data_IF_146434898516
#
_entry.id   IF_146434898516
#
_cell.length_a   1.000
_cell.length_b   1.000
_cell.length_c   1.000
_cell.angle_alpha   90.00
_cell.angle_beta   90.00
_cell.angle_gamma   90.00
#
_symmetry.space_group_name_H-M   'P 1'
#
loop_
_entity.id
_entity.type
_entity.pdbx_description
1 polymer ?
#
# COMPACT_ATOMS: atom_id res chain seq x y z
N UNK A 1 29.55 31.71 -41.59
CA UNK A 1 28.66 30.37 -41.65
C UNK A 1 27.83 30.16 -40.56
N UNK A 2 26.88 31.54 -39.74
CA UNK A 2 26.09 31.38 -38.48
C UNK A 2 25.06 30.46 -38.87
N UNK A 3 24.85 29.18 -38.04
CA UNK A 3 23.57 28.07 -37.56
C UNK A 3 23.14 28.46 -36.16
N UNK A 4 22.35 29.66 -36.80
CA UNK A 4 20.84 30.01 -36.28
C UNK A 4 20.02 28.58 -36.04
N UNK A 5 19.83 27.65 -34.67
CA UNK A 5 18.50 27.03 -34.71
C UNK A 5 17.38 28.02 -34.29
N UNK A 6 16.17 27.48 -34.73
CA UNK A 6 15.11 27.99 -34.37
C UNK A 6 14.43 27.78 -32.67
N UNK A 7 14.79 29.07 -32.10
CA UNK A 7 14.05 29.37 -30.57
C UNK A 7 12.65 29.01 -31.06
N UNK A 8 12.00 28.25 -30.17
CA UNK A 8 10.19 28.08 -29.92
C UNK A 8 9.54 29.01 -29.25
N UNK A 9 8.70 29.62 -29.99
CA UNK A 9 8.41 31.15 -29.49
C UNK A 9 8.11 31.35 -27.60
N UNK A 10 8.87 32.03 -27.08
CA UNK A 10 7.91 33.47 -26.40
C UNK A 10 8.18 33.14 -24.75
N UNK A 11 8.55 32.38 -24.37
CA UNK A 11 8.73 32.01 -22.70
C UNK A 11 9.59 33.38 -22.18
N UNK A 12 8.44 34.10 -21.88
CA UNK A 12 8.95 35.49 -21.39
C UNK A 12 10.27 35.11 -20.42
N UNK A 13 11.47 35.71 -20.50
CA UNK A 13 12.88 35.73 -19.79
C UNK A 13 12.76 34.80 -18.21
N UNK A 14 11.34 36.05 -17.42
CA UNK A 14 10.45 35.77 -16.25
C UNK A 14 10.22 34.32 -16.58
N UNK A 15 9.23 33.53 -16.95
CA UNK A 15 8.86 31.97 -16.79
C UNK A 15 10.29 31.50 -17.39
N UNK A 16 11.01 31.89 -18.12
CA UNK A 16 11.97 31.10 -18.55
C UNK A 16 12.77 30.77 -16.78
N UNK A 17 13.20 31.72 -16.75
CA UNK A 17 14.32 32.18 -15.53
C UNK A 17 13.13 31.09 -13.77
N UNK A 18 12.14 31.18 -13.92
CA UNK A 18 10.69 30.38 -12.67
C UNK A 18 11.53 29.05 -12.98
N UNK A 19 10.94 28.37 -14.31
CA UNK A 19 11.11 27.18 -14.40
C UNK A 19 13.01 27.03 -14.29
N UNK A 20 13.56 27.64 -14.41
CA UNK A 20 15.10 27.13 -13.65
C UNK A 20 15.22 26.64 -12.43
N UNK A 21 14.40 27.65 -12.07
CA UNK A 21 14.27 27.71 -10.18
C UNK A 21 13.50 26.41 -9.31
N UNK A 22 12.45 25.43 -10.33
CA UNK A 22 12.24 24.44 -10.36
C UNK A 22 13.28 23.29 -10.25
N UNK A 23 14.47 22.80 -10.87
CA UNK A 23 15.41 22.30 -10.77
C UNK A 23 16.04 21.60 -9.90
N UNK A 24 15.59 20.50 -9.00
CA UNK A 24 15.97 20.26 -7.75
C UNK A 24 17.38 20.44 -7.17
N UNK A 25 17.63 21.10 -6.37
CA UNK A 25 18.92 21.28 -5.85
C UNK A 25 19.70 19.94 -5.24
N UNK A 26 19.11 19.32 -4.36
CA UNK A 26 19.35 17.54 -4.04
C UNK A 26 19.66 17.17 -4.86
N UNK A 27 18.84 16.84 -6.18
CA UNK A 27 19.03 15.82 -7.39
C UNK A 27 20.54 16.52 -8.02
N UNK A 28 20.39 17.47 -7.85
CA UNK A 28 21.87 18.14 -8.80
C UNK A 28 22.80 18.44 -7.84
N UNK A 29 22.80 18.14 -6.42
CA UNK A 29 24.12 17.71 -5.49
C UNK A 29 24.38 16.20 -5.54
N UNK A 30 23.29 15.15 -5.71
CA UNK A 30 23.71 14.25 -6.06
C UNK A 30 24.53 13.61 -7.19
N UNK A 31 24.01 13.97 -8.33
CA UNK A 31 24.73 14.38 -9.80
C UNK A 31 25.99 14.48 -9.49
N UNK A 32 26.31 15.93 -9.06
CA UNK A 32 27.68 16.38 -8.52
C UNK A 32 28.47 15.43 -7.45
N UNK A 33 27.73 13.93 -7.17
CA UNK A 33 28.53 13.34 -6.42
C UNK A 33 28.58 13.56 -3.96
N UNK A 34 27.65 15.13 -4.30
CA UNK A 34 27.54 14.72 -2.90
C UNK A 34 26.05 14.57 -2.12
N UNK A 35 26.28 13.74 -1.24
CA UNK A 35 25.46 12.88 -0.03
C UNK A 35 25.55 13.87 1.27
N UNK A 36 24.10 13.71 1.47
CA UNK A 36 24.00 14.38 2.90
C UNK A 36 24.63 13.63 4.27
N UNK A 37 25.15 14.54 5.04
CA UNK A 37 26.07 14.21 6.07
C UNK A 37 24.75 13.34 7.45
N UNK A 38 23.65 13.33 6.79
CA UNK A 38 22.78 12.87 7.72
C UNK A 38 21.17 12.40 7.54
N UNK A 39 20.21 12.28 8.12
CA UNK A 39 18.75 12.43 7.34
C UNK A 39 18.44 14.23 7.69
N UNK A 40 17.27 13.81 7.05
CA UNK A 40 16.79 15.75 7.08
C UNK A 40 16.15 16.48 8.42
N UNK A 41 17.22 17.24 8.87
CA UNK A 41 16.12 18.14 10.15
C UNK A 41 14.95 18.33 10.20
N UNK A 42 14.28 18.59 11.03
CA UNK A 42 12.97 19.46 11.20
C UNK A 42 12.56 20.62 10.03
N UNK A 43 11.84 20.09 9.30
CA UNK A 43 11.46 20.94 8.02
C UNK A 43 12.32 21.12 7.12
N UNK A 44 12.93 19.45 6.37
CA UNK A 44 13.24 19.21 5.08
C UNK A 44 14.65 19.93 4.71
N UNK A 45 15.60 19.90 5.57
CA UNK A 45 16.73 20.71 5.82
C UNK A 45 17.81 19.49 5.52
N UNK A 46 18.91 19.65 4.50
CA UNK A 46 19.66 18.72 4.35
C UNK A 46 21.07 19.31 5.00
N UNK A 47 22.05 18.74 5.61
CA UNK A 47 23.43 18.87 5.83
C UNK A 47 24.57 18.64 5.06
N UNK A 48 24.98 19.09 4.16
CA UNK A 48 26.38 19.26 3.56
C UNK A 48 27.48 19.32 4.25
N UNK A 49 28.97 18.81 3.43
CA UNK A 49 30.17 19.23 3.91
C UNK A 49 30.10 20.56 2.62
N UNK A 50 31.08 21.55 2.50
CA UNK A 50 30.34 22.35 1.70
C UNK A 50 31.27 21.97 0.38
N UNK A 51 30.30 22.09 -0.55
CA UNK A 51 31.16 22.00 -2.49
C UNK A 51 31.95 22.83 -2.82
N UNK A 52 32.05 23.87 -1.49
CA UNK A 52 33.36 24.89 -2.18
C UNK A 52 34.67 25.09 -0.97
N UNK A 53 34.60 23.85 0.04
CA UNK A 53 35.06 23.71 1.11
C UNK A 53 35.44 22.06 0.92
N UNK A 54 36.30 21.33 0.62
CA UNK A 54 36.31 20.38 -0.25
C UNK A 54 37.26 20.15 1.34
N UNK A 55 37.99 20.69 2.49
CA UNK A 55 39.00 20.01 3.48
C UNK A 55 38.14 20.47 5.11
N UNK A 56 36.50 20.73 4.73
CA UNK A 56 36.17 21.22 5.44
C UNK A 56 35.74 19.85 6.19
N UNK A 57 35.75 19.42 7.33
CA UNK A 57 35.20 17.93 8.53
C UNK A 57 33.94 18.09 8.74
N UNK A 58 33.05 19.44 9.17
CA UNK A 58 32.07 19.34 9.78
C UNK A 58 30.79 20.18 9.04
N UNK A 59 29.82 19.65 8.78
CA UNK A 59 28.78 19.84 8.00
C UNK A 59 28.32 21.30 7.94
N UNK A 60 28.80 22.39 6.59
CA UNK A 60 27.78 23.46 7.09
C UNK A 60 27.04 24.05 5.71
N UNK A 61 27.04 23.24 4.90
CA UNK A 61 26.29 23.49 3.93
C UNK A 61 24.87 23.52 3.76
N UNK A 62 23.89 23.92 4.04
CA UNK A 62 22.56 23.08 3.87
C UNK A 62 21.58 23.31 2.94
N UNK A 63 20.60 22.49 2.29
CA UNK A 63 19.70 22.46 1.24
C UNK A 63 18.55 22.60 2.14
N UNK A 64 17.63 23.36 1.34
CA UNK A 64 16.30 23.59 1.69
C UNK A 64 15.79 22.65 0.76
N UNK A 65 14.62 21.41 1.29
CA UNK A 65 13.96 21.04 -0.25
C UNK A 65 12.95 20.97 -0.27
N UNK A 66 12.05 22.18 0.85
CA UNK A 66 10.61 22.68 0.42
C UNK A 66 11.09 24.24 -0.39
N UNK A 67 12.28 24.72 0.30
CA UNK A 67 12.63 25.96 -0.78
C UNK A 67 13.55 25.84 -1.93
N UNK A 68 13.67 25.05 -2.03
CA UNK A 68 14.93 24.59 -3.18
C UNK A 68 15.87 26.05 -2.67
N UNK A 69 16.78 25.83 -2.24
CA UNK A 69 17.33 27.35 -2.13
C UNK A 69 18.76 26.72 -0.70
N UNK A 70 19.88 26.95 -1.24
CA UNK A 70 20.85 26.79 -0.20
C UNK A 70 21.73 27.60 0.23
N UNK A 71 22.00 27.30 1.52
CA UNK A 71 23.15 28.22 2.53
C UNK A 71 24.00 27.60 2.85
N UNK A 72 25.37 27.95 2.65
CA UNK A 72 26.42 27.81 3.46
C UNK A 72 27.06 28.44 4.77
N UNK A 73 27.27 28.39 5.83
CA UNK A 73 27.16 29.11 6.84
C UNK A 73 28.77 29.39 7.62
N UNK A 74 30.14 28.03 6.62
CA UNK A 74 30.89 28.96 6.99
C UNK A 74 31.89 29.65 5.67
N UNK A 75 30.73 30.30 4.61
CA UNK A 75 31.14 31.15 3.60
C UNK A 75 30.74 32.62 3.76
N UNK A 76 31.53 33.64 4.32
CA UNK A 76 30.83 34.77 4.21
C UNK A 76 30.03 34.89 2.79
N UNK A 77 29.13 36.36 3.33
CA UNK A 77 28.19 36.68 2.51
C UNK A 77 28.87 37.69 1.53
N UNK A 78 28.16 37.72 0.16
CA UNK A 78 28.54 38.72 -0.82
C UNK A 78 27.80 40.09 -0.14
N UNK A 79 28.46 41.28 -0.52
CA UNK A 79 28.27 42.63 -0.14
C UNK A 79 26.88 42.90 0.05
N UNK A 80 25.80 43.32 0.56
CA UNK A 80 24.10 43.57 0.68
C UNK A 80 23.81 42.10 0.87
N UNK A 81 24.58 40.66 1.39
CA UNK A 81 23.25 39.58 1.71
C UNK A 81 23.76 39.56 2.36
N UNK A 82 22.37 39.04 3.54
CA UNK A 82 22.76 38.41 4.70
C UNK A 82 23.11 37.31 5.51
N UNK A 83 23.16 35.70 4.09
CA UNK A 83 23.96 34.53 3.87
C UNK A 83 24.30 34.36 2.76
N UNK A 84 25.69 33.77 2.81
CA UNK A 84 26.03 33.54 1.51
C UNK A 84 25.12 32.08 0.91
N UNK A 85 24.40 32.69 0.00
CA UNK A 85 23.41 31.49 -0.13
C UNK A 85 22.38 31.59 -1.68
N UNK A 86 21.61 30.57 -2.18
CA UNK A 86 21.17 30.94 -3.70
C UNK A 86 20.28 29.91 -3.72
N UNK A 87 19.62 30.16 -5.22
CA UNK A 87 19.02 29.35 -6.11
C UNK A 87 19.66 28.07 -6.59
N UNK A 88 19.08 27.03 -7.06
CA UNK A 88 19.83 26.08 -7.92
C UNK A 88 20.94 26.75 -9.02
N UNK A 89 20.55 27.81 -9.64
CA UNK A 89 21.26 28.56 -10.80
C UNK A 89 22.61 29.77 -10.03
N UNK A 90 22.35 30.13 -9.26
CA UNK A 90 23.54 30.69 -8.10
C UNK A 90 24.20 29.65 -7.81
N UNK A 91 23.71 28.15 -7.39
CA UNK A 91 24.92 27.16 -6.83
C UNK A 91 25.87 26.74 -8.04
N UNK A 92 25.39 26.71 -9.22
CA UNK A 92 26.04 26.39 -10.54
C UNK A 92 26.38 27.05 -11.04
N UNK A 93 26.06 28.63 -11.01
CA UNK A 93 27.33 29.99 -11.09
C UNK A 93 28.47 30.07 -10.36
N UNK A 94 28.44 29.72 -8.67
CA UNK A 94 29.22 29.38 -8.02
C UNK A 94 30.28 28.62 -7.42
N UNK A 95 30.22 27.71 -8.36
CA UNK A 95 30.38 26.40 -8.66
C UNK A 95 31.68 26.30 -9.43
N UNK A 96 31.08 26.77 -10.48
CA UNK A 96 31.44 26.96 -12.03
C UNK A 96 32.61 27.89 -12.37
N UNK A 97 32.03 29.28 -11.95
CA UNK A 97 32.23 30.34 -12.84
C UNK A 97 31.84 30.86 -13.44
N UNK A 98 30.27 29.93 -14.07
CA UNK A 98 30.13 30.71 -15.11
C UNK A 98 28.85 31.48 -15.18
N UNK A 99 28.78 32.42 -16.58
CA UNK A 99 27.68 33.30 -16.60
C UNK A 99 26.48 32.69 -16.78
N UNK A 100 25.60 33.43 -16.84
CA UNK A 100 24.15 33.09 -16.49
C UNK A 100 23.93 32.62 -17.79
N UNK A 101 23.71 32.80 -18.65
CA UNK A 101 23.68 31.95 -19.98
C UNK A 101 24.66 31.00 -19.93
N UNK A 102 25.47 30.75 -19.91
CA UNK A 102 26.21 28.90 -19.74
C UNK A 102 25.80 28.21 -18.92
N UNK A 103 25.76 28.58 -17.44
CA UNK A 103 25.15 28.07 -16.46
C UNK A 103 23.93 27.71 -16.61
N UNK A 104 22.76 28.45 -17.16
CA UNK A 104 21.71 27.90 -17.33
C UNK A 104 21.20 26.76 -18.36
N UNK A 105 22.20 26.87 -19.25
CA UNK A 105 22.69 25.34 -20.55
C UNK A 105 23.13 24.63 -19.93
N UNK A 106 23.94 24.59 -18.94
CA UNK A 106 24.81 23.04 -17.85
C UNK A 106 23.70 23.12 -17.14
N UNK A 107 23.14 23.58 -16.21
CA UNK A 107 21.81 23.27 -15.51
C UNK A 107 20.69 22.33 -16.04
N UNK A 108 20.36 22.76 -17.38
CA UNK A 108 19.49 22.01 -18.11
C UNK A 108 20.12 20.82 -18.59
N UNK A 109 21.22 20.52 -19.29
CA UNK A 109 21.48 19.68 -19.89
C UNK A 109 21.87 18.48 -18.65
N UNK A 110 22.48 18.94 -17.40
CA UNK A 110 22.27 17.91 -16.17
C UNK A 110 20.96 17.47 -15.60
N UNK A 111 19.71 18.46 -15.51
CA UNK A 111 18.56 17.98 -15.08
C UNK A 111 17.83 17.01 -16.71
N UNK A 112 18.61 17.23 -17.80
CA UNK A 112 17.72 16.57 -18.83
C UNK A 112 19.03 14.58 -18.46
N UNK A 113 19.94 14.93 -18.22
CA UNK A 113 20.50 13.55 -17.54
C UNK A 113 19.69 12.93 -16.72
N UNK A 114 19.31 13.66 -16.21
CA UNK A 114 18.80 13.56 -14.66
C UNK A 114 17.59 12.94 -14.72
N UNK A 115 16.82 12.89 -16.08
CA UNK A 115 15.46 12.57 -16.45
C UNK A 115 15.35 10.88 -16.88
N UNK A 116 14.18 10.31 -16.31
CA UNK A 116 14.01 9.09 -16.55
C UNK A 116 14.58 8.75 -18.20
N UNK A 117 14.62 7.59 -18.70
CA UNK A 117 14.57 7.30 -20.59
C UNK A 117 13.36 7.63 -20.58
N UNK A 118 13.12 8.10 -22.18
CA UNK A 118 12.23 8.50 -22.69
C UNK A 118 10.78 7.60 -22.29
N UNK A 119 11.05 6.45 -22.55
CA UNK A 119 9.86 5.62 -22.17
C UNK A 119 8.90 5.81 -20.79
N UNK A 120 9.70 6.37 -20.27
CA UNK A 120 9.44 7.05 -18.96
C UNK A 120 8.36 8.63 -18.24
N UNK A 121 8.73 9.11 -20.20
CA UNK A 121 8.30 10.72 -20.12
C UNK A 121 6.65 10.91 -19.95
N UNK A 122 6.42 11.60 -19.16
CA UNK A 122 4.59 11.45 -19.41
C UNK A 122 4.38 12.35 -20.31
N UNK A 123 3.17 12.30 -20.98
CA UNK A 123 2.66 13.24 -22.67
C UNK A 123 2.77 14.46 -21.53
N UNK A 124 2.76 15.52 -22.44
CA UNK A 124 2.18 16.46 -22.19
C UNK A 124 0.66 16.97 -22.03
N UNK A 125 -0.09 17.86 -21.36
CA UNK A 125 -0.88 17.83 -20.79
C UNK A 125 -2.07 18.43 -20.60
N UNK A 126 -3.36 18.10 -21.02
CA UNK A 126 -4.49 18.67 -21.32
C UNK A 126 -5.22 18.88 -20.08
N UNK A 127 -5.70 19.81 -19.91
CA UNK A 127 -5.76 20.35 -18.37
C UNK A 127 -7.25 19.33 -17.35
N UNK A 128 -6.49 19.26 -16.13
CA UNK A 128 -7.14 17.61 -15.71
C UNK A 128 -8.01 18.62 -14.50
N UNK A 129 -9.20 18.13 -13.82
CA UNK A 129 -9.87 17.88 -12.85
C UNK A 129 -8.76 18.00 -11.50
N UNK A 130 -9.88 18.67 -10.47
CA UNK A 130 -8.94 18.97 -9.26
C UNK A 130 -9.92 18.19 -8.19
N UNK A 131 -9.50 17.47 -7.31
CA UNK A 131 -9.78 16.50 -6.42
C UNK A 131 -9.84 16.73 -5.12
N UNK A 132 -10.13 16.30 -4.24
CA UNK A 132 -9.68 16.67 -2.58
C UNK A 132 -10.15 15.09 -2.19
N UNK A 133 -9.19 14.80 -1.02
CA UNK A 133 -9.19 13.83 -0.27
C UNK A 133 -8.61 14.01 0.83
N UNK A 134 -9.40 14.09 2.02
CA UNK A 134 -9.06 14.76 3.30
C UNK A 134 -8.11 15.90 3.20
N UNK A 135 -7.00 16.16 3.48
CA UNK A 135 -6.24 17.10 3.52
C UNK A 135 -5.36 17.58 2.33
N UNK A 136 -5.42 16.53 1.22
CA UNK A 136 -4.71 16.49 -0.02
C UNK A 136 -5.48 16.52 -0.98
N UNK A 137 -5.12 17.90 -1.67
CA UNK A 137 -5.60 17.96 -2.97
C UNK A 137 -4.96 17.71 -4.27
N UNK A 138 -5.09 16.99 -4.79
CA UNK A 138 -5.13 16.30 -6.29
C UNK A 138 -5.44 17.22 -7.43
N UNK A 139 -4.35 17.15 -7.91
CA UNK A 139 -4.41 18.47 -9.45
C UNK A 139 -3.94 17.59 -11.34
N UNK A 140 -4.41 18.02 -11.72
CA UNK A 140 -4.30 17.50 -13.06
C UNK A 140 -4.03 16.47 -13.49
N UNK A 141 -5.64 15.50 -12.70
CA UNK A 141 -6.14 14.41 -12.48
C UNK A 141 -6.16 14.44 -14.04
N UNK A 142 -5.28 13.01 -14.50
CA UNK A 142 -5.88 12.36 -15.94
C UNK A 142 -6.04 10.73 -15.77
N UNK A 143 -6.90 10.45 -16.46
CA UNK A 143 -7.45 9.14 -16.48
C UNK A 143 -7.66 8.56 -17.62
N UNK A 144 -6.97 7.74 -18.39
CA UNK A 144 -6.36 6.98 -19.52
C UNK A 144 -6.93 5.68 -19.58
N UNK A 145 -7.01 4.96 -20.99
CA UNK A 145 -6.90 3.36 -20.68
C UNK A 145 -5.38 2.52 -20.14
N UNK A 146 -5.48 1.47 -19.70
CA UNK A 146 -4.29 1.15 -19.33
C UNK A 146 -3.61 0.54 -20.10
N UNK A 147 -2.27 1.19 -20.65
CA UNK A 147 -1.26 1.59 -21.41
C UNK A 147 0.06 1.31 -21.11
N UNK A 148 0.58 2.35 -20.05
CA UNK A 148 1.72 2.56 -19.94
C UNK A 148 2.67 1.41 -18.74
N UNK A 149 3.91 1.36 -20.06
CA UNK A 149 4.39 0.13 -19.56
C UNK A 149 4.83 -0.30 -17.98
N UNK A 150 5.41 0.60 -17.55
CA UNK A 150 5.83 0.74 -16.39
C UNK A 150 4.49 0.48 -15.08
N UNK A 151 3.25 0.64 -15.40
CA UNK A 151 2.42 0.15 -14.94
C UNK A 151 1.50 -1.50 -15.16
N UNK A 152 2.22 -1.88 -16.42
CA UNK A 152 1.50 -3.26 -16.82
C UNK A 152 2.60 -4.24 -16.27
N UNK A 153 3.90 -4.06 -16.29
CA UNK A 153 5.54 -4.71 -15.74
C UNK A 153 4.87 -4.58 -14.28
N UNK A 154 4.08 -4.02 -13.67
CA UNK A 154 3.73 -3.56 -12.39
C UNK A 154 2.62 -4.81 -12.06
N UNK A 155 1.84 -4.69 -12.81
CA UNK A 155 0.56 -5.50 -12.51
C UNK A 155 1.62 -7.56 -12.90
N UNK A 156 2.02 -7.32 -13.97
CA UNK A 156 3.35 -8.40 -14.23
C UNK A 156 3.69 -8.81 -12.84
N UNK A 157 4.26 -7.94 -11.83
CA UNK A 157 5.19 -8.28 -10.93
C UNK A 157 4.29 -8.79 -9.72
N UNK A 158 3.10 -8.23 -10.13
CA UNK A 158 2.16 -8.57 -8.72
C UNK A 158 1.41 -9.79 -9.03
N UNK A 159 2.10 -10.79 -10.36
CA UNK A 159 1.42 -11.89 -10.85
C UNK A 159 0.23 -12.06 -11.38
N UNK A 160 -0.03 -10.61 -12.11
CA UNK A 160 -1.66 -10.73 -12.68
C UNK A 160 -1.82 -10.82 -14.41
N UNK A 161 -2.27 -11.49 -14.77
CA UNK A 161 -1.90 -12.18 -16.13
C UNK A 161 -2.69 -11.00 -16.98
N UNK A 162 -1.65 -10.07 -17.21
CA UNK A 162 -2.78 -9.06 -18.02
C UNK A 162 -3.36 -9.32 -19.58
N UNK A 163 -2.52 -10.30 -20.09
CA UNK A 163 -2.88 -10.38 -21.57
C UNK A 163 -4.54 -11.54 -21.14
N UNK A 164 -4.96 -12.07 -20.23
CA UNK A 164 -5.67 -13.19 -19.80
C UNK A 164 -6.75 -11.54 -19.90
N UNK A 165 -6.82 -10.76 -18.69
CA UNK A 165 -7.86 -9.73 -18.51
C UNK A 165 -7.96 -8.72 -19.85
N UNK A 166 -6.87 -8.49 -20.69
CA UNK A 166 -7.35 -8.09 -21.75
C UNK A 166 -8.28 -8.39 -23.17
N UNK A 167 -8.53 -9.96 -22.65
CA UNK A 167 -9.68 -10.22 -23.65
C UNK A 167 -11.19 -10.11 -22.76
N UNK A 168 -11.51 -9.90 -21.82
CA UNK A 168 -12.19 -9.42 -20.77
C UNK A 168 -13.17 -8.36 -21.63
N UNK A 169 -12.77 -7.31 -21.76
CA UNK A 169 -13.30 -6.06 -22.42
C UNK A 169 -14.02 -5.31 -21.30
N UNK A 170 -14.99 -5.85 -20.93
CA UNK A 170 -16.26 -4.54 -20.05
C UNK A 170 -15.82 -4.87 -19.09
N UNK A 171 -14.97 -5.47 -18.14
CA UNK A 171 -14.57 -5.10 -16.06
C UNK A 171 -13.35 -4.30 -16.41
N UNK A 172 -12.25 -4.07 -17.22
CA UNK A 172 -11.45 -3.70 -17.60
C UNK A 172 -11.42 -2.01 -17.58
N UNK A 173 -13.02 -1.76 -17.88
CA UNK A 173 -13.60 0.05 -17.64
C UNK A 173 -13.40 0.25 -16.38
N UNK A 174 -12.97 -0.39 -15.35
CA UNK A 174 -12.90 0.18 -14.16
C UNK A 174 -11.44 0.34 -13.69
N UNK A 175 -10.31 -0.43 -14.53
CA UNK A 175 -8.78 0.03 -14.31
C UNK A 175 -8.12 0.87 -15.34
N UNK A 176 -7.96 1.67 -15.22
CA UNK A 176 -7.40 2.96 -15.61
C UNK A 176 -6.01 3.27 -15.64
N UNK A 177 -5.19 3.86 -16.40
CA UNK A 177 -4.12 4.85 -15.58
C UNK A 177 -4.20 5.67 -15.08
N UNK A 178 -3.89 6.46 -13.58
CA UNK A 178 -4.40 7.69 -13.63
C UNK A 178 -2.96 8.23 -13.50
N UNK A 179 -2.80 9.36 -13.67
CA UNK A 179 -1.97 10.62 -13.35
C UNK A 179 -2.33 12.06 -12.54
N UNK A 180 -1.53 12.46 -11.65
CA UNK A 180 -1.74 13.51 -10.83
C UNK A 180 -0.82 14.13 -10.45
N UNK A 181 -0.85 15.33 -9.92
CA UNK A 181 -0.12 15.97 -8.99
C UNK A 181 -0.93 15.86 -7.45
N UNK A 182 -0.25 16.02 -6.63
CA UNK A 182 -0.60 16.36 -5.02
C UNK A 182 -0.80 18.21 -4.68
N UNK A 183 -0.68 18.51 -4.09
CA UNK A 183 -0.73 19.78 -3.50
C UNK A 183 0.83 20.03 -3.04
N UNK A 184 1.65 19.00 -2.73
CA UNK A 184 3.04 19.02 -1.89
C UNK A 184 3.87 18.84 -3.52
N UNK A 185 3.42 18.16 -4.55
CA UNK A 185 4.20 17.81 -5.74
C UNK A 185 3.61 18.87 -7.13
N UNK A 186 3.14 19.75 -6.62
CA UNK A 186 2.78 21.29 -8.07
C UNK A 186 4.10 21.50 -8.44
N UNK A 187 5.75 21.22 -8.04
CA UNK A 187 6.61 21.49 -8.60
C UNK A 187 7.45 20.21 -9.01
N UNK A 188 6.76 18.71 -9.11
CA UNK A 188 7.58 17.55 -9.02
C UNK A 188 6.83 17.03 -10.48
N UNK A 189 7.68 16.35 -11.26
CA UNK A 189 7.01 15.12 -12.15
C UNK A 189 5.52 14.60 -11.88
N UNK A 190 4.63 15.00 -12.73
CA UNK A 190 3.23 14.19 -12.10
C UNK A 190 3.41 12.47 -11.43
N UNK A 191 2.81 12.13 -10.51
CA UNK A 191 2.49 10.63 -10.05
C UNK A 191 1.57 10.04 -11.01
N UNK A 192 2.14 8.58 -10.78
CA UNK A 192 1.01 7.72 -12.04
C UNK A 192 0.68 6.53 -11.30
N UNK A 193 -0.43 5.92 -11.77
CA UNK A 193 -0.83 4.78 -10.65
C UNK A 193 -1.86 3.81 -11.88
N UNK A 194 -2.49 2.61 -11.33
CA UNK A 194 -3.27 2.08 -11.60
C UNK A 194 -4.33 2.78 -10.87
N UNK A 195 -5.65 3.38 -11.66
CA UNK A 195 -6.65 3.70 -11.18
C UNK A 195 -7.79 2.99 -11.31
N UNK A 196 -8.40 2.48 -9.82
CA UNK A 196 -9.65 1.66 -9.81
C UNK A 196 -11.18 2.97 -9.78
N UNK A 197 -12.09 2.93 -10.79
CA UNK A 197 -12.90 3.49 -10.35
C UNK A 197 -13.77 2.93 -9.37
N UNK A 198 -14.13 3.82 -8.47
CA UNK A 198 -15.31 3.87 -7.28
C UNK A 198 -16.38 4.66 -7.84
N UNK A 199 -17.27 4.58 -6.96
CA UNK A 199 -18.76 4.92 -6.14
C UNK A 199 -18.45 6.69 -6.57
N UNK A 200 -17.19 7.08 -5.50
CA UNK A 200 -16.83 7.99 -5.08
C UNK A 200 -15.70 8.48 -5.14
N UNK A 201 -14.94 8.10 -6.79
CA UNK A 201 -13.54 8.45 -6.36
C UNK A 201 -12.84 7.30 -7.38
N UNK A 202 -11.19 7.25 -7.53
CA UNK A 202 -10.33 6.39 -7.57
C UNK A 202 -9.79 5.73 -6.56
N UNK A 203 -9.26 4.23 -6.50
CA UNK A 203 -8.89 3.62 -5.68
C UNK A 203 -7.34 3.45 -6.60
N UNK A 204 -6.33 4.22 -5.93
CA UNK A 204 -4.77 4.14 -6.67
C UNK A 204 -3.78 3.80 -5.92
N UNK A 205 -3.03 2.49 -7.06
CA UNK A 205 -2.01 1.62 -6.57
C UNK A 205 -0.84 1.90 -7.71
N UNK A 206 0.56 1.83 -7.70
CA UNK A 206 1.75 1.83 -7.65
C UNK A 206 2.80 0.57 -6.69
N UNK A 207 4.03 0.92 -7.79
CA UNK A 207 4.74 0.00 -6.53
C UNK A 207 5.00 0.50 -5.41
N UNK A 208 5.15 2.08 -5.43
CA UNK A 208 5.52 2.82 -4.11
C UNK A 208 4.43 3.66 -3.35
N UNK A 209 2.93 3.34 -3.89
CA UNK A 209 1.74 3.96 -3.16
C UNK A 209 0.67 3.05 -3.32
N UNK A 210 -0.04 3.48 -2.50
CA UNK A 210 -1.43 2.89 -2.10
C UNK A 210 -2.38 4.11 -1.18
N UNK A 211 -3.44 4.48 -2.31
CA UNK A 211 -4.61 5.75 -1.52
C UNK A 211 -5.86 5.87 -2.11
N UNK A 212 -6.29 6.57 -2.10
CA UNK A 212 -7.55 6.98 -2.93
C UNK A 212 -7.65 8.81 -3.49
N UNK A 213 -7.82 8.95 -4.61
CA UNK A 213 -8.19 10.19 -5.17
C UNK A 213 -9.88 10.79 -4.95
N UNK A 214 -10.16 11.29 -4.61
CA UNK A 214 -11.55 11.57 -4.55
C UNK A 214 -11.89 10.87 -3.29
N UNK A 215 -13.25 10.58 -2.97
CA UNK A 215 -13.87 9.93 -1.95
C UNK A 215 -13.45 7.96 -1.99
N UNK A 216 -13.46 7.53 -1.10
CA UNK A 216 -13.39 6.22 -0.49
C UNK A 216 -14.85 6.15 -0.96
N UNK A 217 -14.92 4.42 -1.94
CA UNK A 217 -16.71 4.15 -2.57
C UNK A 217 -16.40 2.87 -2.60
N UNK A 218 -17.44 1.77 -3.08
CA UNK A 218 -17.95 0.78 -3.29
C UNK A 218 -17.79 0.50 -5.00
N UNK A 219 -16.78 -0.47 -5.66
CA UNK A 219 -17.76 -1.07 -6.88
C UNK A 219 -18.22 -1.86 -6.94
N UNK A 220 -19.08 -2.15 -8.05
CA UNK A 220 -20.27 -2.99 -8.46
C UNK A 220 -20.16 -3.45 -9.77
N UNK A 221 -19.91 -4.16 -10.08
CA UNK A 221 -19.43 -4.99 -11.63
C UNK A 221 -20.92 -5.85 -11.61
N UNK A 222 -21.69 -5.78 -12.22
CA UNK A 222 -23.24 -6.35 -12.48
C UNK A 222 -23.11 -7.53 -12.95
N UNK A 223 -23.33 -8.99 -12.55
CA UNK A 223 -23.21 -9.98 -12.78
C UNK A 223 -24.69 -10.71 -13.69
N UNK A 224 -25.11 -11.88 -14.19
CA UNK A 224 -26.51 -12.04 -14.86
C UNK A 224 -26.40 -13.29 -13.90
N UNK A 225 -25.85 -14.01 -13.45
CA UNK A 225 -26.18 -14.95 -12.69
C UNK A 225 -26.38 -14.94 -10.89
N UNK A 226 -27.29 -15.39 -10.02
CA UNK A 226 -27.46 -15.11 -8.51
C UNK A 226 -26.29 -15.37 -7.58
N UNK A 227 -26.31 -14.53 -6.76
CA UNK A 227 -25.74 -14.66 -6.10
C UNK A 227 -24.27 -13.29 -5.95
N UNK A 228 -23.45 -12.74 -4.81
CA UNK A 228 -22.56 -11.73 -4.93
C UNK A 228 -21.41 -12.26 -4.83
N UNK A 229 -19.97 -12.03 -4.87
CA UNK A 229 -18.87 -12.02 -4.78
C UNK A 229 -18.11 -10.95 -4.00
N UNK A 230 -17.53 -11.00 -3.02
CA UNK A 230 -17.29 -9.34 -2.65
C UNK A 230 -15.23 -9.88 -2.48
N UNK A 231 -14.78 -8.87 -2.62
CA UNK A 231 -13.29 -8.90 -2.52
C UNK A 231 -12.69 -7.12 -1.99
N UNK A 232 -12.34 -7.73 -1.33
CA UNK A 232 -11.88 -6.50 -0.09
C UNK A 232 -10.84 -5.30 -1.05
N UNK A 233 -10.33 -5.87 -1.70
CA UNK A 233 -9.70 -4.91 -2.61
C UNK A 233 -9.53 -5.09 -4.34
N UNK A 234 -9.52 -4.35 -5.43
CA UNK A 234 -9.74 -4.38 -6.24
C UNK A 234 -7.95 -5.50 -6.49
N UNK A 235 -7.21 -5.24 -6.53
CA UNK A 235 -6.00 -6.23 -6.60
C UNK A 235 -6.28 -7.77 -6.02
N UNK A 236 -7.26 -7.98 -5.54
CA UNK A 236 -7.63 -9.45 -4.83
C UNK A 236 -8.42 -9.60 -6.05
N UNK A 237 -9.40 -8.98 -6.68
CA UNK A 237 -10.53 -9.72 -7.63
C UNK A 237 -9.65 -9.64 -8.85
N UNK A 238 -8.48 -8.66 -9.49
CA UNK A 238 -7.68 -9.28 -10.68
C UNK A 238 -7.03 -10.50 -10.19
N UNK A 239 -6.41 -10.51 -8.58
CA UNK A 239 -5.49 -12.00 -8.87
C UNK A 239 -6.67 -13.17 -8.48
N UNK A 240 -8.00 -13.37 -8.71
CA UNK A 240 -9.10 -14.11 -8.56
C UNK A 240 -9.35 -14.55 -10.06
N UNK A 241 -9.55 -13.27 -10.67
CA UNK A 241 -9.44 -13.65 -12.11
C UNK A 241 -8.23 -14.27 -12.69
N UNK A 242 -7.26 -13.93 -12.28
CA UNK A 242 -5.84 -14.95 -12.36
C UNK A 242 -5.91 -16.49 -12.46
N UNK A 243 -6.26 -16.21 -11.47
CA UNK A 243 -6.02 -17.37 -10.35
C UNK A 243 -6.99 -18.87 -11.06
N UNK A 244 -8.30 -18.10 -11.19
CA UNK A 244 -9.01 -19.20 -11.79
C UNK A 244 -9.03 -18.88 -13.38
N UNK A 245 -8.46 -18.20 -13.88
CA UNK A 245 -8.26 -18.20 -15.54
C UNK A 245 -9.64 -18.31 -16.23
N UNK A 246 -10.08 -17.04 -15.35
CA UNK A 246 -11.34 -16.67 -15.97
C UNK A 246 -11.34 -14.96 -16.25
N UNK A 247 -11.92 -14.48 -17.41
CA UNK A 247 -12.30 -13.05 -17.84
C UNK A 247 -12.92 -12.55 -17.47
N UNK A 248 -14.35 -12.93 -16.27
CA UNK A 248 -15.19 -12.23 -15.80
C UNK A 248 -15.99 -13.50 -15.23
N UNK A 249 -16.22 -12.95 -13.45
CA UNK A 249 -17.38 -13.62 -13.10
C UNK A 249 -18.77 -13.31 -14.07
N UNK A 250 -19.51 -14.46 -13.70
CA UNK A 250 -21.01 -14.42 -14.18
C UNK A 250 -21.94 -13.84 -12.89
N UNK A 251 -21.72 -14.20 -11.58
CA UNK A 251 -21.69 -13.50 -10.69
C UNK A 251 -21.59 -11.89 -10.29
N UNK A 252 -22.39 -10.87 -9.51
CA UNK A 252 -22.24 -9.78 -9.31
C UNK A 252 -21.28 -9.74 -8.71
N UNK A 253 -19.53 -9.16 -8.92
CA UNK A 253 -18.63 -8.67 -7.93
C UNK A 253 -18.77 -7.38 -7.57
N UNK A 254 -18.84 -7.65 -6.06
CA UNK A 254 -18.76 -6.06 -5.29
C UNK A 254 -16.98 -6.11 -4.60
N UNK A 255 -16.39 -4.80 -5.34
CA UNK A 255 -14.80 -4.86 -4.71
C UNK A 255 -15.43 -3.86 -3.68
N UNK A 256 -14.88 -3.83 -2.12
CA UNK A 256 -15.07 -2.93 -1.26
C UNK A 256 -14.67 -2.12 -1.16
N UNK A 257 -13.03 -2.03 -1.75
CA UNK A 257 -12.01 -1.12 -1.43
C UNK A 257 -11.52 -0.85 0.22
N UNK A 258 -11.98 -1.29 1.08
CA UNK A 258 -11.46 -0.80 2.48
C UNK A 258 -12.81 -1.48 3.44
N UNK A 259 -12.59 -2.50 4.01
CA UNK A 259 -13.35 -3.33 5.37
C UNK A 259 -14.33 -2.22 5.65
N UNK A 260 -13.96 -1.00 6.27
CA UNK A 260 -14.31 -0.27 6.77
C UNK A 260 -15.79 0.11 5.64
N UNK A 261 -16.03 -0.01 4.75
CA UNK A 261 -17.11 0.19 3.83
C UNK A 261 -18.07 -0.93 3.91
N UNK A 262 -18.02 -2.28 4.10
CA UNK A 262 -18.90 -3.27 4.33
C UNK A 262 -19.96 -2.78 5.00
N UNK A 263 -20.51 -2.38 6.24
CA UNK A 263 -21.78 -0.99 6.71
C UNK A 263 -22.66 -0.90 5.65
N UNK A 264 -21.76 -0.18 4.76
CA UNK A 264 -22.63 0.55 3.57
C UNK A 264 -22.98 -0.59 2.21
N UNK A 265 -22.26 -0.86 2.24
CA UNK A 265 -22.42 -2.22 1.65
C UNK A 265 -23.99 -3.48 1.84
N UNK A 266 -24.03 -3.65 3.60
CA UNK A 266 -24.35 -4.67 3.81
C UNK A 266 -25.98 -4.67 3.43
N UNK A 267 -26.89 -3.93 3.20
CA UNK A 267 -28.22 -3.71 2.58
C UNK A 267 -28.39 -4.58 1.68
N UNK A 268 -27.57 -4.41 1.14
CA UNK A 268 -27.68 -5.00 -0.84
C UNK A 268 -27.30 -6.24 -0.86
N UNK A 269 -26.00 -6.64 0.34
CA UNK A 269 -25.64 -8.44 0.24
C UNK A 269 -26.88 -8.82 1.25
N UNK A 270 -27.70 -8.16 2.31
CA UNK A 270 -29.04 -9.23 2.61
C UNK A 270 -29.82 -9.49 1.51
N UNK A 271 -29.82 -9.35 0.71
CA UNK A 271 -31.02 -9.71 -0.59
C UNK A 271 -29.96 -10.73 -1.65
N UNK A 272 -29.23 -10.97 -1.60
CA UNK A 272 -28.23 -11.58 -2.40
C UNK A 272 -28.16 -13.06 -1.86
N UNK A 273 -28.80 -13.88 -2.84
CA UNK A 273 -29.34 -15.15 -2.52
C UNK A 273 -27.73 -15.98 -1.51
N UNK A 274 -26.93 -15.98 -2.46
CA UNK A 274 -25.32 -16.14 -1.67
C UNK A 274 -24.38 -15.42 -1.81
N UNK A 275 -23.69 -15.05 -0.71
CA UNK A 275 -22.32 -14.12 -0.52
C UNK A 275 -21.25 -14.58 -0.54
N UNK A 276 -20.06 -14.60 -1.54
CA UNK A 276 -18.75 -15.06 -1.53
C UNK A 276 -17.95 -14.25 -0.88
N UNK A 277 -17.27 -14.77 0.23
CA UNK A 277 -16.46 -13.82 0.74
C UNK A 277 -14.56 -14.39 0.34
N UNK A 278 -14.37 -13.30 -0.44
CA UNK A 278 -12.64 -13.23 -0.39
C UNK A 278 -11.77 -11.52 0.60
N UNK A 279 -11.76 -11.89 1.71
CA UNK A 279 -11.53 -10.74 2.12
C UNK A 279 -10.25 -11.16 3.22
N UNK A 280 -9.51 -10.10 3.60
CA UNK A 280 -7.82 -10.39 4.18
C UNK A 280 -8.16 -11.19 5.24
N UNK A 281 -6.87 -11.95 5.29
CA UNK A 281 -6.67 -12.91 6.27
C UNK A 281 -6.11 -12.15 7.67
N UNK A 282 -6.31 -11.10 7.52
CA UNK A 282 -5.96 -10.03 8.96
C UNK A 282 -7.18 -9.56 9.99
N UNK A 283 -6.59 -8.77 11.02
CA UNK A 283 -7.68 -8.53 12.08
C UNK A 283 -9.24 -7.58 11.19
N UNK A 284 -8.55 -6.96 10.47
CA UNK A 284 -9.60 -6.00 9.70
C UNK A 284 -10.73 -7.00 8.81
N UNK A 285 -10.04 -7.83 8.24
CA UNK A 285 -11.10 -8.91 7.24
C UNK A 285 -11.71 -9.94 7.81
N UNK A 286 -10.97 -10.74 9.39
CA UNK A 286 -11.44 -11.49 9.86
C UNK A 286 -13.12 -10.94 10.90
N UNK A 287 -12.82 -9.34 10.93
CA UNK A 287 -13.94 -8.61 11.38
C UNK A 287 -15.13 -8.14 10.86
N UNK A 288 -14.56 -8.07 9.82
CA UNK A 288 -15.43 -7.83 8.18
C UNK A 288 -16.41 -9.44 8.31
N UNK A 289 -15.68 -10.43 8.14
CA UNK A 289 -16.24 -11.99 7.89
C UNK A 289 -17.08 -12.22 9.25
N UNK A 290 -16.52 -11.82 10.10
CA UNK A 290 -16.96 -12.12 11.55
C UNK A 290 -19.29 -11.29 11.37
N UNK A 291 -18.72 -9.83 11.17
CA UNK A 291 -19.76 -9.26 10.80
C UNK A 291 -21.02 -9.61 9.70
N UNK A 292 -20.62 -10.08 8.40
CA UNK A 292 -21.30 -11.18 7.73
C UNK A 292 -21.92 -12.91 7.97
N UNK A 293 -21.38 -13.12 9.14
CA UNK A 293 -22.07 -14.55 9.87
C UNK A 293 -22.69 -13.71 10.88
N UNK A 294 -22.84 -12.58 10.84
CA UNK A 294 -23.77 -12.29 12.30
C UNK A 294 -25.29 -11.80 11.22
N UNK A 295 -25.11 -11.20 10.55
CA UNK A 295 -26.02 -10.40 9.63
C UNK A 295 -26.25 -11.44 8.69
N UNK A 296 -25.77 -11.64 7.61
CA UNK A 296 -26.47 -12.99 6.64
C UNK A 296 -27.25 -14.72 7.63
N UNK A 297 -28.17 -14.65 7.04
CA UNK A 297 -28.85 -15.79 7.41
C UNK A 297 -27.76 -17.12 7.21
N UNK A 298 -28.22 -18.33 7.82
CA UNK A 298 -27.35 -19.49 7.66
C UNK A 298 -27.21 -20.05 6.75
N UNK A 299 -25.81 -20.34 6.10
CA UNK A 299 -25.91 -21.17 4.80
C UNK A 299 -25.94 -20.21 3.62
N UNK A 300 -26.00 -18.52 3.86
CA UNK A 300 -26.22 -17.92 2.74
C UNK A 300 -24.24 -17.30 2.33
N UNK A 301 -23.56 -17.40 3.79
CA UNK A 301 -22.07 -16.78 3.43
C UNK A 301 -21.43 -18.26 3.09
N UNK A 302 -20.47 -18.03 2.25
CA UNK A 302 -19.46 -19.48 1.49
C UNK A 302 -17.75 -18.30 1.97
N UNK A 303 -17.11 -19.07 2.79
CA UNK A 303 -15.95 -18.51 3.14
C UNK A 303 -14.93 -19.02 2.50
N UNK A 304 -13.86 -17.91 1.37
CA UNK A 304 -13.10 -18.71 0.28
C UNK A 304 -11.80 -18.27 0.78
N UNK A 305 -11.90 -17.10 2.19
CA UNK A 305 -10.53 -16.90 2.55
C UNK A 305 -9.19 -18.02 2.95
N UNK A 306 -9.92 -19.50 3.21
CA UNK A 306 -9.14 -20.38 3.44
C UNK A 306 -8.36 -20.73 2.39
N UNK A 307 -8.57 -20.61 1.04
CA UNK A 307 -7.90 -20.52 -0.23
C UNK A 307 -6.63 -20.17 -0.03
N UNK A 308 -6.00 -19.39 0.45
CA UNK A 308 -4.69 -18.92 0.24
C UNK A 308 -4.42 -18.67 1.89
N UNK A 309 -4.88 -19.56 3.08
CA UNK A 309 -4.31 -19.67 4.23
C UNK A 309 -2.82 -19.21 4.47
N UNK A 310 -2.52 -18.48 5.32
CA UNK A 310 -1.15 -18.69 5.46
C UNK A 310 -0.28 -17.14 4.88
N UNK A 311 -1.13 -16.80 3.91
CA UNK A 311 -1.26 -15.03 3.62
C UNK A 311 -1.98 -13.95 4.01
N UNK A 312 -1.86 -12.82 3.67
CA UNK A 312 -2.48 -11.89 3.83
C UNK A 312 -3.90 -11.36 2.84
N UNK A 313 -3.43 -11.96 1.88
CA UNK A 313 -4.56 -11.36 0.91
C UNK A 313 -4.35 -12.58 -0.53
N UNK A 314 -5.40 -12.16 -1.33
CA UNK A 314 -5.42 -13.20 -2.90
C UNK A 314 -3.99 -12.81 -3.36
N UNK A 315 -3.52 -11.68 -3.64
CA UNK A 315 -2.53 -11.13 -4.04
C UNK A 315 -1.70 -11.27 -3.56
N UNK A 316 -0.90 -11.79 -2.60
CA UNK A 316 0.02 -12.54 -1.61
C UNK A 316 0.26 -13.66 -1.99
N UNK A 317 -0.87 -14.49 -1.86
CA UNK A 317 -1.04 -16.02 -2.21
C UNK A 317 -0.83 -15.81 -3.38
N UNK A 318 -1.17 -15.21 -4.78
CA UNK A 318 -0.87 -15.66 -5.52
C UNK A 318 0.72 -15.25 -6.19
N UNK A 319 1.37 -14.32 -5.71
CA UNK A 319 2.82 -14.09 -5.81
C UNK A 319 3.69 -14.69 -4.84
N UNK A 320 3.05 -15.33 -4.02
CA UNK A 320 3.69 -16.24 -2.68
C UNK A 320 4.63 -15.55 -2.07
N UNK A 321 4.40 -14.26 -2.00
CA UNK A 321 4.67 -12.87 -0.41
C UNK A 321 3.90 -13.21 1.06
N UNK A 322 5.35 -13.67 1.82
CA UNK A 322 5.03 -13.81 2.83
C UNK A 322 4.32 -12.76 3.81
N UNK A 323 3.92 -12.98 5.13
CA UNK A 323 2.91 -11.86 5.52
C UNK A 323 4.34 -11.24 6.47
N UNK A 324 4.43 -9.46 6.17
CA UNK A 324 4.81 -8.77 6.74
C UNK A 324 4.53 -9.03 8.48
N UNK A 325 3.36 -8.78 8.97
CA UNK A 325 3.20 -8.87 10.35
C UNK A 325 2.59 -11.09 10.26
N UNK A 326 2.67 -10.93 12.00
CA UNK A 326 1.96 -12.28 11.99
C UNK A 326 0.67 -12.28 11.82
N UNK A 327 -0.31 -13.07 11.20
CA UNK A 327 -1.57 -13.23 10.75
C UNK A 327 -2.18 -13.79 12.00
N UNK A 328 -3.51 -13.67 11.95
CA UNK A 328 -4.56 -14.00 12.56
C UNK A 328 -4.71 -15.30 12.63
N UNK A 329 -4.37 -16.38 13.59
CA UNK A 329 -4.78 -17.83 12.77
C UNK A 329 -5.55 -18.14 13.03
N UNK A 330 -5.53 -18.53 11.65
CA UNK A 330 -6.97 -19.59 10.86
C UNK A 330 -7.11 -20.62 12.12
N UNK A 331 -8.29 -21.18 12.35
CA UNK A 331 -8.37 -22.75 12.84
C UNK A 331 -7.66 -23.71 13.03
N UNK A 332 -7.04 -23.74 14.67
CA UNK A 332 -6.75 -25.03 15.47
C UNK A 332 -7.94 -25.92 14.84
N UNK A 333 -7.47 -27.57 14.34
CA UNK A 333 -8.47 -28.14 14.30
C UNK A 333 -8.26 -28.26 15.83
N UNK A 334 -9.58 -28.29 16.73
CA UNK A 334 -9.66 -28.04 17.68
C UNK A 334 -9.36 -29.88 18.91
N UNK A 335 -8.35 -30.23 19.71
CA UNK A 335 -7.91 -30.89 19.75
C UNK A 335 -9.03 -32.13 20.56
N UNK A 336 -9.25 -33.60 20.68
CA UNK A 336 -10.38 -34.31 21.26
C UNK A 336 -10.94 -33.85 22.52
N UNK A 337 -10.26 -33.32 23.20
CA UNK A 337 -11.13 -32.52 24.24
C UNK A 337 -12.05 -31.10 23.63
N UNK A 338 -12.43 -30.70 22.59
CA UNK A 338 -13.35 -29.89 22.30
C UNK A 338 -14.43 -29.90 21.25
N UNK A 339 -14.35 -31.37 20.87
CA UNK A 339 -15.25 -32.39 20.41
C UNK A 339 -16.71 -32.41 21.78
N UNK A 340 -16.29 -31.89 22.92
CA UNK A 340 -17.90 -32.06 23.94
C UNK A 340 -17.87 -30.57 24.50
N UNK A 341 -16.51 -29.90 24.75
CA UNK A 341 -16.62 -28.91 25.40
C UNK A 341 -17.20 -27.41 24.79
N UNK A 342 -18.41 -26.33 25.70
CA UNK A 342 -19.27 -25.67 25.67
C UNK A 342 -17.99 -24.51 24.92
N UNK A 343 -16.87 -24.78 26.09
CA UNK A 343 -16.33 -23.57 26.01
C UNK A 343 -14.57 -23.83 26.20
N UNK A 344 -13.74 -23.18 25.16
CA UNK A 344 -12.32 -23.24 25.33
C UNK A 344 -11.78 -22.11 25.25
N UNK A 345 -10.48 -22.43 26.06
CA UNK A 345 -9.29 -20.90 25.46
C UNK A 345 -8.39 -21.87 24.98
N UNK A 346 -7.93 -21.61 23.64
CA UNK A 346 -6.21 -21.76 23.23
C UNK A 346 -5.44 -20.66 23.40
N UNK A 347 -4.32 -21.35 23.99
CA UNK A 347 -3.33 -20.10 24.23
C UNK A 347 -2.18 -20.50 23.50
N UNK A 348 -1.43 -19.17 23.30
CA UNK A 348 -0.26 -19.61 22.75
C UNK A 348 1.02 -18.73 23.68
N UNK A 349 2.20 -19.62 24.14
CA UNK A 349 3.17 -18.99 24.98
C UNK A 349 4.30 -18.34 24.23
N UNK A 350 4.69 -17.68 25.40
CA UNK A 350 5.57 -16.63 24.39
C UNK A 350 7.31 -17.55 24.34
N UNK A 351 7.29 -18.85 25.33
CA UNK A 351 8.44 -19.58 24.87
C UNK A 351 8.36 -20.97 25.12
N UNK A 352 6.96 -21.41 26.54
CA UNK A 352 6.86 -23.21 26.49
C UNK A 352 5.30 -23.19 27.49
N UNK A 353 4.78 -23.88 26.75
CA UNK A 353 3.81 -24.26 27.43
C UNK A 353 3.97 -25.00 28.62
N UNK A 354 3.27 -24.38 30.27
CA UNK A 354 3.33 -24.76 31.35
C UNK A 354 2.87 -26.99 31.20
N UNK A 355 3.71 -26.94 32.49
CA UNK A 355 3.24 -28.65 32.49
C UNK A 355 3.48 -29.58 31.47
N UNK A 356 4.29 -29.16 29.91
CA UNK A 356 4.59 -30.24 28.98
C UNK A 356 5.91 -30.78 29.39
N UNK A 357 6.30 -32.05 29.00
CA UNK A 357 7.40 -32.88 29.02
C UNK A 357 8.37 -32.27 28.03
N UNK A 358 9.69 -32.06 28.47
CA UNK A 358 10.76 -31.70 27.37
C UNK A 358 10.97 -33.11 26.70
N UNK A 359 10.41 -32.90 25.76
CA UNK A 359 10.57 -33.98 24.92
C UNK A 359 11.37 -33.83 23.19
N UNK A 360 12.10 -34.22 23.23
CA UNK A 360 13.41 -34.16 22.36
C UNK A 360 13.24 -33.42 20.89
N UNK A 361 13.82 -31.73 21.59
CA UNK A 361 14.09 -31.11 20.73
C UNK A 361 13.17 -29.94 19.99
N UNK A 362 11.17 -30.27 20.77
CA UNK A 362 9.91 -29.59 20.34
C UNK A 362 10.18 -28.99 21.37
N UNK A 363 9.95 -27.49 21.29
CA UNK A 363 9.37 -26.75 22.29
C UNK A 363 7.44 -26.94 22.24
N UNK A 364 6.88 -27.49 23.20
CA UNK A 364 5.15 -27.23 22.98
C UNK A 364 4.64 -25.67 23.00
N UNK A 365 5.06 -24.97 22.14
CA UNK A 365 4.43 -23.64 22.30
C UNK A 365 2.66 -23.03 22.46
N UNK A 366 1.69 -24.21 22.44
CA UNK A 366 0.71 -23.93 22.54
C UNK A 366 -0.32 -24.97 22.66
N UNK A 367 -1.24 -24.92 23.93
CA UNK A 367 -2.17 -25.82 24.63
C UNK A 367 -3.65 -25.01 24.33
N UNK A 368 -4.00 -26.06 24.04
CA UNK A 368 -5.82 -25.97 24.85
C UNK A 368 -6.52 -26.12 26.22
N UNK A 369 -7.32 -25.26 26.92
CA UNK A 369 -7.74 -25.51 28.07
C UNK A 369 -9.39 -25.18 28.03
N UNK A 370 -10.04 -26.32 28.84
CA UNK A 370 -11.50 -26.23 28.84
C UNK A 370 -11.80 -26.52 29.85
N UNK A 371 -13.11 -26.57 30.89
CA UNK A 371 -13.54 -26.45 31.58
C UNK A 371 -14.93 -27.51 32.05
N UNK A 372 -16.34 -26.91 32.76
CA UNK A 372 -17.21 -27.22 32.69
C UNK A 372 -18.19 -26.57 31.51
N UNK A 373 -19.10 -26.86 31.13
CA UNK A 373 -20.00 -26.09 29.58
C UNK A 373 -21.10 -25.33 29.84
N UNK A 374 -20.70 -24.72 31.31
CA UNK A 374 -21.94 -23.82 31.74
C UNK A 374 -21.08 -22.33 31.93
N UNK A 375 -21.73 -21.58 32.30
CA UNK A 375 -21.12 -20.20 33.06
C UNK A 375 -19.92 -19.83 33.70
N UNK A 376 -19.77 -20.89 34.86
CA UNK A 376 -18.63 -21.21 35.53
C UNK A 376 -17.41 -21.41 34.76
N UNK A 377 -17.55 -22.32 33.99
CA UNK A 377 -16.81 -22.72 33.47
C UNK A 377 -15.78 -21.40 32.19
N UNK A 378 -16.65 -20.87 31.75
CA UNK A 378 -16.24 -19.26 31.05
C UNK A 378 -15.47 -18.63 31.59
N UNK A 379 -16.36 -18.22 33.00
CA UNK A 379 -15.46 -17.49 34.02
C UNK A 379 -14.35 -17.67 34.49
N UNK A 380 -14.47 -19.48 34.84
CA UNK A 380 -13.08 -20.00 34.95
C UNK A 380 -11.50 -19.94 33.63
N UNK A 381 -12.40 -19.87 32.47
CA UNK A 381 -11.70 -19.89 31.40
C UNK A 381 -10.83 -18.24 31.52
N UNK A 382 -11.50 -17.23 31.33
CA UNK A 382 -11.01 -15.55 31.85
C UNK A 382 -10.02 -15.64 32.77
N UNK A 383 -10.72 -16.45 34.09
CA UNK A 383 -9.79 -15.81 35.07
C UNK A 383 -8.43 -16.94 35.07
N UNK A 384 -8.48 -17.83 34.51
CA UNK A 384 -6.65 -18.96 33.92
C UNK A 384 -6.59 -18.16 33.08
N UNK A 385 -7.27 -17.05 32.07
CA UNK A 385 -6.26 -16.24 30.88
C UNK A 385 -5.40 -15.19 31.81
N UNK A 386 -6.43 -14.38 32.66
CA UNK A 386 -5.29 -13.02 33.40
C UNK A 386 -4.55 -13.86 34.68
N UNK A 387 -4.40 -14.94 34.80
CA UNK A 387 -3.69 -15.42 35.28
C UNK A 387 -2.12 -15.93 34.91
N UNK A 388 -2.17 -16.63 33.84
CA UNK A 388 -0.77 -16.68 32.17
C UNK A 388 -0.24 -15.27 31.94
N UNK A 389 -1.28 -14.35 32.18
CA UNK A 389 -0.60 -12.94 32.12
C UNK A 389 0.26 -12.90 30.39
N UNK A 390 1.37 -12.64 30.82
CA UNK A 390 2.78 -12.28 30.19
C UNK A 390 3.13 -13.28 29.78
N UNK A 391 2.83 -14.51 30.20
CA UNK A 391 3.31 -15.76 29.11
C UNK A 391 2.54 -16.12 27.95
N UNK A 392 1.30 -15.34 27.92
CA UNK A 392 0.55 -15.41 26.75
C UNK A 392 1.07 -14.33 25.84
N UNK A 393 1.39 -15.21 24.86
CA UNK A 393 1.81 -14.39 23.55
C UNK A 393 0.70 -14.04 22.01
N UNK A 394 0.02 -15.11 22.72
CA UNK A 394 -1.65 -14.77 22.08
C UNK A 394 -2.57 -16.02 22.36
N UNK A 395 -3.94 -15.68 22.62
CA UNK A 395 -4.68 -16.35 22.96
C UNK A 395 -6.19 -15.81 22.19
N UNK A 396 -7.36 -17.19 22.46
CA UNK A 396 -8.86 -17.25 21.89
C UNK A 396 -9.74 -18.35 22.77
N UNK A 397 -10.44 -17.26 23.29
CA UNK A 397 -11.67 -17.81 24.40
C UNK A 397 -12.49 -17.86 23.23
N UNK A 398 -13.37 -19.17 23.11
CA UNK A 398 -14.62 -19.50 22.55
C UNK A 398 -15.54 -20.19 22.78
N UNK A 399 -16.83 -19.93 22.55
CA UNK A 399 -18.13 -20.40 22.54
C UNK A 399 -18.45 -21.81 21.71
N UNK A 400 -18.35 -23.13 21.54
CA UNK A 400 -19.47 -23.94 20.63
C UNK A 400 -20.93 -23.28 20.15
N UNK A 401 -20.91 -23.04 18.92
CA UNK A 401 -22.39 -22.57 18.67
C UNK A 401 -23.30 -23.99 17.98
N UNK A 402 -22.85 -24.66 17.14
CA UNK A 402 -23.61 -25.90 16.43
C UNK A 402 -22.43 -26.78 15.56
N UNK A 403 -22.56 -27.72 16.49
CA UNK A 403 -21.44 -29.14 15.26
C UNK A 403 -20.19 -28.96 15.95
N UNK A 404 -18.82 -28.41 14.34
CA UNK A 404 -17.91 -27.91 14.74
C UNK A 404 -17.45 -26.47 15.01
N UNK A 405 -18.68 -25.55 14.47
CA UNK A 405 -18.57 -24.02 14.39
C UNK A 405 -18.93 -23.54 16.07
N UNK A 406 -17.95 -22.43 16.22
CA UNK A 406 -18.06 -21.50 17.42
C UNK A 406 -18.04 -20.29 16.77
N UNK A 407 -18.33 -19.53 18.13
CA UNK A 407 -18.63 -17.81 18.43
C UNK A 407 -17.16 -17.36 19.28
N UNK A 408 -16.03 -16.75 18.70
CA UNK A 408 -14.68 -16.00 19.47
C UNK A 408 -15.34 -15.48 20.22
N UNK A 409 -15.29 -15.30 21.93
CA UNK A 409 -15.84 -14.75 22.56
C UNK A 409 -14.79 -13.41 22.86
N UNK A 410 -13.50 -13.86 22.94
CA UNK A 410 -12.53 -12.89 23.38
C UNK A 410 -11.29 -13.21 22.56
N UNK A 411 -10.52 -12.47 22.42
CA UNK A 411 -8.98 -12.71 21.65
C UNK A 411 -8.07 -11.80 21.68
N UNK A 412 -6.42 -12.10 22.09
CA UNK A 412 -5.44 -10.98 21.82
C UNK A 412 -4.10 -11.88 21.48
N UNK A 413 -3.08 -10.70 20.89
CA UNK A 413 -2.10 -11.12 20.24
C UNK A 413 -1.49 -11.55 18.99
N UNK A 414 -0.13 -11.54 19.10
CA UNK A 414 0.80 -11.79 17.22
C UNK A 414 0.93 -12.99 17.19
N UNK A 415 0.34 -13.85 16.06
CA UNK A 415 0.81 -15.51 16.14
C UNK A 415 0.91 -15.09 14.81
N UNK A 416 2.72 -16.21 14.56
CA UNK A 416 3.39 -16.05 13.11
C UNK A 416 2.51 -18.16 13.15
N UNK A 417 1.63 -17.75 11.78
CA UNK A 417 2.05 -19.08 11.09
C UNK A 417 3.12 -19.27 10.14
N UNK A 418 3.38 -20.15 9.97
CA UNK A 418 4.10 -20.39 8.44
C UNK A 418 3.16 -21.10 7.65
N UNK A 419 3.34 -20.58 6.21
CA UNK A 419 2.66 -20.89 4.67
C UNK A 419 2.20 -22.21 4.87
N UNK A 420 1.30 -22.31 4.59
CA UNK A 420 1.15 -24.02 4.00
C UNK A 420 1.63 -24.45 2.62
N UNK A 421 2.39 -25.70 2.32
CA UNK A 421 2.88 -26.26 0.95
C UNK A 421 1.60 -27.02 0.34
N UNK A 422 1.08 -26.30 -0.80
CA UNK A 422 -0.24 -26.99 -1.53
C UNK A 422 0.50 -27.78 -2.19
N UNK A 423 -0.42 -28.86 -1.98
CA UNK A 423 -0.24 -30.06 -3.19
C UNK A 423 -1.70 -29.62 -4.64
N UNK A 424 -1.10 -29.49 -5.75
CA UNK A 424 -2.30 -29.26 -6.67
C UNK A 424 -2.97 -30.28 -6.76
N UNK A 425 -3.88 -30.44 -5.93
CA UNK A 425 -5.38 -31.23 -6.56
C UNK A 425 -6.31 -30.51 -6.15
N UNK A 426 -7.44 -30.99 -6.62
CA UNK A 426 -8.81 -30.18 -6.16
C UNK A 426 -8.77 -28.69 -5.72
N UNK A 427 -9.70 -28.13 -6.81
CA UNK A 427 -10.12 -27.06 -6.99
C UNK A 427 -10.94 -26.67 -7.82
N UNK A 428 -12.34 -26.79 -7.43
CA UNK A 428 -13.54 -27.03 -8.47
C UNK A 428 -13.76 -25.46 -9.01
#
# INVERSE_FOLDING_TARGET
>A
MHLTSPTPPGLSAKAARAADKQISLLSIMAKLGHAPAGPPAAGGNYWYTSPFRPEEKTPSFVVSEHKNVWVDFGRAPKPGKKAAGGDVLQLIMDLTGFELPLARQTLRAWAADLATPAELALPPAPVGETLTTGKVTFSDVRVEPLQWKPLVEYLVSRGINWPLLQQSGKNLAHLQQIFYRTSTSLREKPYFGLGWKTSAGWEVRNQRFQGTIGGKGLTWLPGREPGVILFEGFMDYLSALTYFKKSSFPQTVLVLNSAALLLEALPQLLEAPVVHWFGDNDQAGERALWLLRQALPPGRLVNHNELYRGYKDFNDFLTRTPPTKPLPPKRAEPSKLSLTATYWLWVVFTDRAPGTPAAEGKKRMCTFYSWTNDATGLEYLRVLRNRLGYQISYYRLCERTTGRQYKILEWAGLYHTQPVKISHETAI
#
